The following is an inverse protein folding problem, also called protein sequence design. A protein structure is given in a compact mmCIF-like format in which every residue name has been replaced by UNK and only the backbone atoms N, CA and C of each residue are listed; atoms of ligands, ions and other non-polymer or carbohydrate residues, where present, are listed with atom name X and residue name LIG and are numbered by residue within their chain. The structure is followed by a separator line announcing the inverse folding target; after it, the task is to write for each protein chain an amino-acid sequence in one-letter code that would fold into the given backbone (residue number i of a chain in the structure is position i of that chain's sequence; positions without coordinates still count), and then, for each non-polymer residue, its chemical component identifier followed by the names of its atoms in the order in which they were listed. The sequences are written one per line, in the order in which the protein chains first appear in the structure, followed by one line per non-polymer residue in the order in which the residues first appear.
data_IF_324662913393
#
_entry.id   IF_324662913393
#
_cell.length_a   1.000
_cell.length_b   1.000
_cell.length_c   1.000
_cell.angle_alpha   90.00
_cell.angle_beta   90.00
_cell.angle_gamma   90.00
#
_symmetry.space_group_name_H-M   'P 1'
#
loop_
_entity.id
_entity.type
_entity.pdbx_description
1 polymer ?
#
# COMPACT_ATOMS: atom_id res chain seq x y z
N UNK A 1 -51.48 -14.57 -49.95
CA UNK A 1 -52.24 -14.67 -48.38
C UNK A 1 -51.52 -15.83 -47.85
N UNK A 2 -50.67 -15.40 -46.73
CA UNK A 2 -50.03 -16.22 -45.66
C UNK A 2 -50.45 -17.61 -45.54
N UNK A 3 -50.18 -18.83 -45.12
CA UNK A 3 -50.24 -19.68 -44.43
C UNK A 3 -50.70 -20.12 -42.89
N UNK A 4 -52.13 -21.29 -43.49
CA UNK A 4 -52.45 -22.04 -42.13
C UNK A 4 -51.81 -21.75 -40.84
N UNK A 5 -51.73 -21.59 -39.87
CA UNK A 5 -51.56 -22.17 -38.27
C UNK A 5 -52.07 -23.29 -37.85
N UNK A 6 -52.02 -24.49 -38.04
CA UNK A 6 -52.50 -25.37 -37.60
C UNK A 6 -53.08 -25.26 -35.55
N UNK A 7 -54.46 -25.10 -35.26
CA UNK A 7 -54.64 -24.42 -33.68
C UNK A 7 -54.29 -25.93 -32.96
N UNK A 8 -53.20 -25.74 -32.57
CA UNK A 8 -52.74 -26.61 -31.35
C UNK A 8 -53.85 -27.84 -30.56
N UNK A 9 -54.02 -28.89 -30.50
CA UNK A 9 -54.83 -29.49 -29.86
C UNK A 9 -55.40 -29.28 -28.09
N UNK A 10 -55.95 -29.02 -27.59
CA UNK A 10 -56.59 -28.65 -26.08
C UNK A 10 -55.17 -29.63 -25.06
N UNK A 11 -54.57 -31.07 -25.78
CA UNK A 11 -54.06 -31.61 -24.99
C UNK A 11 -52.62 -31.15 -25.29
N UNK A 12 -52.10 -30.94 -26.43
CA UNK A 12 -50.67 -30.49 -26.66
C UNK A 12 -50.77 -29.07 -25.96
N UNK A 13 -51.61 -28.01 -26.08
CA UNK A 13 -51.63 -26.92 -25.47
C UNK A 13 -51.16 -26.95 -23.88
N UNK A 14 -51.74 -27.91 -22.98
CA UNK A 14 -51.45 -28.75 -21.47
C UNK A 14 -50.09 -28.82 -21.70
N UNK A 15 -49.68 -29.85 -22.88
CA UNK A 15 -48.53 -30.62 -22.28
C UNK A 15 -47.19 -29.69 -22.78
N UNK A 16 -47.52 -28.33 -23.23
CA UNK A 16 -46.55 -27.32 -23.61
C UNK A 16 -46.79 -26.77 -22.63
N UNK A 17 -47.83 -26.21 -21.71
CA UNK A 17 -47.93 -25.06 -20.46
C UNK A 17 -47.26 -26.53 -19.26
N UNK A 18 -47.61 -27.31 -19.38
CA UNK A 18 -46.77 -28.17 -18.04
C UNK A 18 -45.19 -28.00 -18.76
N UNK A 19 -44.63 -28.34 -19.60
CA UNK A 19 -43.07 -28.50 -20.04
C UNK A 19 -42.82 -26.89 -19.70
N UNK A 20 -44.02 -25.70 -19.81
CA UNK A 20 -43.11 -24.44 -19.53
C UNK A 20 -42.94 -24.32 -18.33
N UNK A 21 -44.20 -24.76 -17.55
CA UNK A 21 -43.74 -24.55 -16.32
C UNK A 21 -42.43 -25.20 -15.77
N UNK A 22 -42.60 -26.48 -15.92
CA UNK A 22 -40.99 -27.20 -15.55
C UNK A 22 -39.79 -26.73 -16.14
N UNK A 23 -40.19 -26.38 -16.99
CA UNK A 23 -38.42 -25.36 -17.41
C UNK A 23 -38.39 -23.76 -16.80
N UNK A 24 -39.52 -23.38 -16.14
CA UNK A 24 -39.73 -22.18 -15.22
C UNK A 24 -39.16 -22.36 -13.91
N UNK A 25 -39.50 -23.54 -13.58
CA UNK A 25 -39.03 -24.09 -12.34
C UNK A 25 -38.02 -24.58 -12.01
N UNK A 26 -37.46 -25.16 -13.10
CA UNK A 26 -35.75 -25.46 -12.91
C UNK A 26 -35.09 -24.30 -13.25
N UNK A 27 -35.69 -23.13 -14.27
CA UNK A 27 -34.66 -22.16 -14.13
C UNK A 27 -34.69 -21.35 -13.31
N UNK A 28 -35.74 -21.49 -12.01
CA UNK A 28 -35.91 -20.77 -11.04
C UNK A 28 -35.10 -20.89 -10.07
N UNK A 29 -34.75 -22.79 -9.60
CA UNK A 29 -34.37 -23.53 -8.89
C UNK A 29 -33.23 -23.47 -9.01
N UNK A 30 -31.86 -23.44 -10.72
CA UNK A 30 -31.03 -23.42 -10.61
C UNK A 30 -30.43 -22.04 -10.43
N UNK A 31 -31.53 -20.75 -10.50
CA UNK A 31 -30.92 -19.83 -10.29
C UNK A 31 -31.13 -19.31 -8.55
N UNK A 32 -30.06 -20.62 -8.04
CA UNK A 32 -29.28 -19.96 -6.84
C UNK A 32 -29.05 -18.53 -6.39
N UNK A 33 -29.62 -17.99 -6.00
CA UNK A 33 -28.64 -16.63 -5.29
C UNK A 33 -27.66 -17.31 -4.81
N UNK A 34 -26.90 -17.71 -4.24
CA UNK A 34 -25.70 -18.20 -3.92
C UNK A 34 -25.60 -17.45 -2.33
N UNK A 35 -25.33 -17.55 -1.37
CA UNK A 35 -25.69 -17.42 -0.09
C UNK A 35 -24.80 -15.85 0.59
N UNK A 36 -23.63 -15.68 -0.78
CA UNK A 36 -22.62 -14.73 -0.47
C UNK A 36 -22.72 -13.57 -1.86
N UNK A 37 -23.82 -13.32 -1.77
CA UNK A 37 -23.97 -12.33 -2.44
C UNK A 37 -23.65 -11.01 -2.36
N UNK A 38 -22.11 -10.61 -2.37
CA UNK A 38 -21.87 -9.68 -1.89
C UNK A 38 -20.27 -8.83 -3.35
N UNK A 39 -20.82 -8.88 -4.14
CA UNK A 39 -20.27 -7.91 -5.52
C UNK A 39 -20.93 -8.33 -6.98
N UNK A 40 -20.97 -6.99 -7.38
CA UNK A 40 -21.78 -7.24 -9.15
C UNK A 40 -20.42 -7.97 -9.37
N UNK A 41 -21.14 -8.74 -10.08
CA UNK A 41 -19.73 -9.81 -10.29
C UNK A 41 -19.85 -9.27 -12.31
N UNK A 42 -18.74 -8.70 -12.94
CA UNK A 42 -18.80 -8.61 -13.99
C UNK A 42 -17.60 -9.45 -15.41
N UNK A 43 -18.06 -9.85 -16.03
CA UNK A 43 -17.13 -10.60 -17.41
C UNK A 43 -16.29 -9.31 -18.00
N UNK A 44 -15.40 -9.11 -18.13
CA UNK A 44 -14.63 -8.15 -18.26
C UNK A 44 -14.12 -8.88 -19.63
N UNK A 45 -13.71 -10.30 -19.50
CA UNK A 45 -13.30 -10.91 -21.06
C UNK A 45 -13.68 -12.50 -20.88
N UNK A 46 -13.49 -13.29 -22.29
CA UNK A 46 -13.96 -14.85 -21.71
C UNK A 46 -13.04 -16.06 -20.41
N UNK A 47 -11.63 -15.29 -20.66
CA UNK A 47 -11.03 -15.43 -19.55
C UNK A 47 -10.58 -15.27 -18.32
N UNK A 48 -11.51 -13.80 -17.93
CA UNK A 48 -11.35 -13.09 -16.74
C UNK A 48 -12.82 -12.82 -16.05
N UNK A 49 -12.76 -13.13 -14.90
CA UNK A 49 -13.60 -13.00 -13.89
C UNK A 49 -13.61 -11.45 -12.68
N UNK A 50 -14.25 -10.06 -12.96
CA UNK A 50 -14.54 -9.52 -11.48
C UNK A 50 -15.17 -9.47 -10.40
N UNK A 51 -14.89 -10.45 -9.45
CA UNK A 51 -16.29 -9.98 -8.23
C UNK A 51 -15.91 -8.85 -7.49
N UNK A 52 -16.53 -8.24 -7.10
CA UNK A 52 -15.90 -6.52 -6.27
C UNK A 52 -15.00 -6.09 -6.95
N UNK A 53 -13.77 -6.11 -6.11
CA UNK A 53 -12.06 -5.66 -6.46
C UNK A 53 -11.16 -6.86 -6.60
N UNK A 54 -11.71 -7.98 -6.55
CA UNK A 54 -10.95 -9.21 -7.02
C UNK A 54 -11.37 -9.59 -8.25
N UNK A 55 -10.39 -9.77 -9.29
CA UNK A 55 -10.06 -10.37 -10.54
C UNK A 55 -9.48 -12.20 -10.76
N UNK A 56 -10.01 -12.95 -11.28
CA UNK A 56 -9.85 -14.05 -11.34
C UNK A 56 -9.25 -14.66 -12.80
N UNK A 57 -8.83 -15.05 -12.69
CA UNK A 57 -8.11 -15.45 -14.59
C UNK A 57 -8.68 -17.25 -14.46
N UNK A 58 -9.35 -17.53 -15.18
CA UNK A 58 -9.06 -19.17 -15.99
C UNK A 58 -7.88 -19.31 -16.46
N UNK A 59 -7.64 -20.68 -15.73
CA UNK A 59 -5.94 -20.95 -16.58
C UNK A 59 -6.36 -22.00 -17.29
N UNK A 60 -7.58 -22.50 -17.80
CA UNK A 60 -8.04 -23.72 -19.20
C UNK A 60 -7.71 -25.07 -17.62
N UNK A 61 -7.54 -24.93 -16.57
CA UNK A 61 -7.47 -26.21 -15.52
C UNK A 61 -8.30 -26.59 -14.89
N UNK A 62 -9.78 -25.53 -14.82
CA UNK A 62 -10.85 -26.03 -14.23
C UNK A 62 -11.26 -25.29 -12.65
N UNK A 63 -10.13 -24.43 -12.47
CA UNK A 63 -9.88 -23.53 -11.32
C UNK A 63 -9.55 -21.51 -11.66
N UNK A 64 -10.23 -21.12 -11.09
CA UNK A 64 -9.98 -19.70 -11.36
C UNK A 64 -8.78 -19.44 -9.98
N UNK A 65 -7.60 -18.56 -10.66
CA UNK A 65 -6.37 -18.47 -10.19
C UNK A 65 -6.89 -16.35 -9.79
N UNK A 66 -6.98 -15.78 -8.22
CA UNK A 66 -6.46 -14.68 -7.81
C UNK A 66 -5.73 -13.87 -9.05
N UNK A 67 -6.12 -13.01 -9.39
CA UNK A 67 -4.94 -12.14 -9.78
C UNK A 67 -4.43 -11.06 -8.75
N UNK A 68 -3.37 -10.44 -8.90
CA UNK A 68 -2.75 -9.59 -8.09
C UNK A 68 -3.15 -8.36 -8.51
N UNK A 69 -3.94 -7.60 -7.67
CA UNK A 69 -5.01 -6.05 -7.98
C UNK A 69 -3.63 -5.04 -8.70
N UNK A 70 -3.72 -4.93 -9.83
CA UNK A 70 -3.15 -4.23 -10.88
C UNK A 70 -3.08 -2.98 -9.65
N UNK A 71 -1.83 -1.71 -9.90
CA UNK A 71 -1.49 -0.38 -9.82
C UNK A 71 -3.31 0.27 -9.89
N UNK A 72 -3.98 0.44 -10.17
CA UNK A 72 -5.47 0.82 -11.32
C UNK A 72 -5.96 0.58 -9.97
N UNK A 73 -5.98 -1.05 -9.74
CA UNK A 73 -7.39 -1.24 -8.57
C UNK A 73 -6.64 -0.97 -7.65
N UNK A 74 -5.58 -0.85 -6.77
CA UNK A 74 -5.10 -0.34 -5.75
C UNK A 74 -5.45 1.04 -5.39
N UNK A 75 -5.50 1.46 -6.40
CA UNK A 75 -5.68 3.33 -6.77
C UNK A 75 -7.61 3.61 -6.35
N UNK A 76 -7.88 2.40 -6.80
CA UNK A 76 -9.88 2.26 -6.72
C UNK A 76 -10.14 1.70 -5.70
N UNK A 77 -9.24 0.73 -4.85
CA UNK A 77 -9.82 0.60 -3.96
C UNK A 77 -8.86 1.54 -2.40
N UNK A 78 -8.35 2.21 -2.47
CA UNK A 78 -7.58 3.38 -1.71
C UNK A 78 -8.32 4.73 -1.98
N UNK A 79 -8.97 4.58 -3.15
CA UNK A 79 -9.82 6.14 -3.25
C UNK A 79 -11.30 5.75 -2.60
N UNK A 80 -11.66 4.51 -2.71
CA UNK A 80 -12.57 4.13 -1.98
C UNK A 80 -13.04 4.06 -0.38
N UNK A 81 -11.45 3.46 0.06
CA UNK A 81 -11.33 3.80 1.53
C UNK A 81 -11.36 5.18 1.94
N UNK A 82 -10.67 5.96 1.09
CA UNK A 82 -10.88 7.65 1.72
C UNK A 82 -11.94 8.32 1.55
N UNK A 83 -12.98 7.64 0.32
CA UNK A 83 -14.27 8.59 0.20
C UNK A 83 -15.18 7.96 1.13
N UNK A 84 -14.70 6.66 1.50
CA UNK A 84 -15.64 6.54 2.73
C UNK A 84 -15.67 7.10 3.54
N UNK A 85 -14.13 7.08 4.40
CA UNK A 85 -14.01 7.82 5.66
C UNK A 85 -12.86 8.73 5.67
N UNK A 86 -12.72 10.03 4.96
CA UNK A 86 -11.62 10.68 4.71
C UNK A 86 -10.82 11.38 5.94
N UNK A 87 -11.08 10.66 7.10
CA UNK A 87 -10.60 11.24 8.55
C UNK A 87 -10.22 9.83 9.14
N UNK A 88 -10.01 8.95 8.00
CA UNK A 88 -9.50 7.65 8.94
C UNK A 88 -8.19 7.34 8.38
N UNK A 89 -8.53 7.68 7.15
CA UNK A 89 -7.15 7.03 5.72
C UNK A 89 -6.68 8.31 5.34
N UNK A 90 -5.65 8.72 5.95
CA UNK A 90 -4.49 9.64 5.13
C UNK A 90 -3.23 8.55 4.61
N UNK A 91 -2.64 9.19 3.76
CA UNK A 91 -1.33 9.25 2.91
C UNK A 91 0.00 9.30 3.40
N UNK A 92 0.84 8.85 3.88
CA UNK A 92 2.49 9.02 4.47
C UNK A 92 2.98 8.77 2.97
N UNK A 93 3.86 9.77 3.02
CA UNK A 93 5.26 9.29 2.14
C UNK A 93 5.89 8.13 2.74
N UNK A 94 6.37 7.35 1.76
CA UNK A 94 7.52 6.52 2.32
C UNK A 94 8.92 7.15 3.31
N UNK A 95 9.16 7.86 2.74
CA UNK A 95 10.36 8.48 3.79
C UNK A 95 9.80 9.31 5.57
N UNK A 96 8.49 9.49 5.33
CA UNK A 96 8.13 9.86 6.05
C UNK A 96 7.19 8.80 7.54
N UNK A 97 7.24 7.94 6.29
CA UNK A 97 6.53 6.57 7.67
C UNK A 97 7.83 5.86 8.20
N UNK A 98 9.26 5.80 7.26
CA UNK A 98 10.32 5.66 8.35
C UNK A 98 10.80 6.55 9.34
N UNK A 99 10.55 7.53 9.16
CA UNK A 99 11.06 8.81 10.35
C UNK A 99 10.23 8.84 11.29
N UNK A 100 8.73 8.56 11.27
CA UNK A 100 8.29 9.07 12.25
C UNK A 100 7.66 7.49 12.63
N UNK A 101 8.11 6.01 12.36
CA UNK A 101 7.85 4.99 12.89
C UNK A 101 9.12 4.07 13.02
N UNK A 102 10.07 4.55 12.57
CA UNK A 102 11.74 3.81 12.85
C UNK A 102 11.95 2.77 12.33
N UNK A 103 10.56 2.70 11.04
CA UNK A 103 10.59 1.79 9.86
C UNK A 103 12.00 1.29 8.72
N UNK A 104 12.44 0.09 8.53
CA UNK A 104 13.06 0.04 7.34
C UNK A 104 12.84 -0.55 6.26
N UNK A 105 13.09 -0.72 4.97
CA UNK A 105 12.71 -0.63 3.74
C UNK A 105 11.90 -1.90 3.66
N UNK A 106 12.38 -2.83 4.00
CA UNK A 106 11.82 -4.18 4.27
C UNK A 106 10.67 -4.23 5.58
N UNK A 107 10.62 -3.87 6.32
CA UNK A 107 9.42 -3.73 6.94
C UNK A 107 8.65 -2.99 6.12
N UNK A 108 8.19 -2.24 5.16
CA UNK A 108 7.65 -1.89 4.20
C UNK A 108 6.92 -3.05 2.90
N UNK A 109 8.06 -3.34 2.43
CA UNK A 109 8.30 -3.75 0.93
C UNK A 109 8.41 -5.06 1.34
N UNK A 110 8.91 -5.92 2.54
CA UNK A 110 8.99 -7.63 2.47
C UNK A 110 8.40 -7.92 3.43
N UNK A 111 7.63 -7.85 4.51
CA UNK A 111 7.39 -8.25 5.91
C UNK A 111 6.36 -8.26 4.93
N UNK A 112 5.54 -9.88 5.59
CA UNK A 112 4.25 -10.74 4.40
C UNK A 112 2.94 -10.34 5.98
N UNK A 113 1.80 -9.40 5.38
CA UNK A 113 1.43 -8.97 4.07
C UNK A 113 2.46 -7.96 3.56
N UNK A 114 3.11 -7.44 2.22
CA UNK A 114 3.56 -6.21 1.51
C UNK A 114 2.46 -4.80 1.85
N UNK A 115 3.05 -3.91 2.41
CA UNK A 115 1.97 -2.96 2.29
C UNK A 115 1.62 -2.39 0.64
N UNK A 116 0.78 -1.80 0.82
CA UNK A 116 0.10 -1.45 -0.66
C UNK A 116 0.93 -0.04 -0.85
N UNK A 117 0.55 0.60 -1.79
CA UNK A 117 1.22 2.50 -2.25
C UNK A 117 1.08 2.34 -3.31
N UNK A 118 0.37 3.92 -3.72
CA UNK A 118 0.30 4.34 -4.62
C UNK A 118 1.64 5.46 -4.80
N UNK A 119 1.70 5.13 -6.02
CA UNK A 119 3.44 5.76 -7.05
C UNK A 119 2.78 7.29 -7.12
N UNK A 120 3.45 8.13 -6.84
CA UNK A 120 2.59 9.49 -7.21
C UNK A 120 3.97 10.57 -8.00
N UNK A 121 4.69 10.93 -9.01
CA UNK A 121 5.35 12.18 -9.03
C UNK A 121 5.29 13.28 -8.33
N UNK A 122 6.64 13.22 -8.06
CA UNK A 122 7.03 14.91 -7.00
C UNK A 122 6.50 15.80 -7.81
N UNK A 123 5.99 16.71 -6.90
CA UNK A 123 5.48 17.88 -7.77
C UNK A 123 6.80 19.25 -8.18
N UNK A 124 8.04 18.63 -7.05
CA UNK A 124 9.15 20.10 -7.50
C UNK A 124 10.06 19.57 -7.93
N UNK A 125 10.20 18.32 -8.24
CA UNK A 125 11.52 17.55 -8.87
C UNK A 125 10.94 15.78 -9.97
N UNK A 126 10.91 16.57 -10.92
CA UNK A 126 10.43 15.10 -12.46
C UNK A 126 11.61 13.83 -11.66
N UNK A 127 12.27 14.02 -10.71
CA UNK A 127 13.31 12.97 -10.67
C UNK A 127 12.90 11.66 -9.58
N UNK A 128 12.07 11.05 -10.18
CA UNK A 128 11.45 9.87 -9.42
C UNK A 128 10.23 10.01 -8.92
N UNK A 129 9.43 8.74 -8.75
CA UNK A 129 8.55 8.72 -8.08
C UNK A 129 7.98 8.62 -6.84
N UNK A 130 7.56 9.34 -5.70
CA UNK A 130 7.25 9.19 -4.86
C UNK A 130 5.91 7.38 -3.98
N UNK A 131 6.31 7.14 -3.10
CA UNK A 131 5.40 5.90 -2.60
C UNK A 131 5.10 6.61 -1.45
N UNK A 132 3.20 6.51 -1.79
CA UNK A 132 2.80 6.77 -0.86
C UNK A 132 2.07 5.70 -0.14
N UNK A 133 1.80 5.78 1.31
CA UNK A 133 1.19 4.33 2.10
C UNK A 133 0.09 4.70 2.78
N UNK A 134 -0.57 4.13 2.87
CA UNK A 134 -1.72 4.12 4.27
C UNK A 134 -1.63 4.18 5.05
N UNK A 135 -1.56 5.03 6.26
CA UNK A 135 -0.95 5.80 7.25
C UNK A 135 -1.49 4.44 8.63
N UNK A 136 -2.54 4.21 8.48
CA UNK A 136 -2.91 2.71 9.36
C UNK A 136 -2.81 1.71 9.26
N UNK A 137 -1.82 1.08 8.17
CA UNK A 137 -1.14 0.44 7.55
C UNK A 137 0.28 0.08 8.62
N UNK A 138 1.32 1.74 7.94
CA UNK A 138 2.27 1.41 8.61
C UNK A 138 2.44 2.10 10.23
N UNK A 139 1.05 2.44 10.76
CA UNK A 139 0.95 2.40 12.40
C UNK A 139 0.57 0.92 12.67
N UNK A 140 0.24 0.30 12.28
CA UNK A 140 -0.15 -1.35 12.17
C UNK A 140 1.64 -2.28 12.48
N UNK A 141 1.87 -1.96 10.82
CA UNK A 141 3.49 -2.65 10.76
C UNK A 141 4.40 -2.03 11.72
N UNK A 142 3.81 -0.52 12.21
CA UNK A 142 5.00 0.05 13.46
C UNK A 142 4.79 -0.90 14.79
N UNK A 143 3.41 -0.62 15.15
CA UNK A 143 3.08 -2.26 16.23
C UNK A 143 3.92 -3.79 15.96
N UNK A 144 3.42 -3.87 15.02
CA UNK A 144 4.12 -5.41 14.87
C UNK A 144 5.63 -5.30 14.74
N UNK A 145 6.29 -4.24 14.39
CA UNK A 145 7.89 -4.32 14.66
C UNK A 145 8.47 -3.82 15.92
N UNK A 146 7.70 -2.78 16.99
CA UNK A 146 8.57 -2.32 18.21
C UNK A 146 7.35 -2.80 19.50
N UNK A 147 6.16 -3.37 18.85
CA UNK A 147 5.13 -3.97 20.09
C UNK A 147 4.62 -3.02 20.19
N UNK A 148 5.14 -1.92 20.63
CA UNK A 148 4.31 -0.41 21.38
C UNK A 148 4.84 0.65 21.06
N UNK A 149 4.20 1.73 21.08
CA UNK A 149 4.28 3.02 21.10
C UNK A 149 5.32 3.16 21.68
N UNK A 150 5.34 3.08 22.85
CA UNK A 150 6.35 3.59 24.26
C UNK A 150 7.54 2.98 23.67
N UNK A 151 8.10 1.97 22.97
CA UNK A 151 9.26 2.06 22.85
C UNK A 151 9.95 2.68 21.74
N UNK A 152 9.29 2.62 20.56
CA UNK A 152 9.20 3.37 19.33
C UNK A 152 9.64 4.77 20.23
N UNK A 153 8.93 5.33 20.96
CA UNK A 153 9.20 7.04 22.14
C UNK A 153 10.68 6.75 22.43
N UNK A 154 10.75 5.52 22.87
CA UNK A 154 12.01 5.45 23.91
C UNK A 154 13.69 5.03 23.00
N UNK A 155 13.03 4.50 21.73
CA UNK A 155 14.33 4.24 20.18
C UNK A 155 14.59 5.69 20.23
N UNK A 156 13.44 6.67 20.09
CA UNK A 156 13.77 8.00 19.52
C UNK A 156 14.53 8.91 20.23
N UNK A 157 14.42 8.67 21.86
CA UNK A 157 14.97 9.69 22.86
C UNK A 157 16.49 8.95 22.94
N UNK A 158 16.30 7.92 22.98
CA UNK A 158 18.05 7.11 22.70
C UNK A 158 18.51 7.52 21.30
N UNK A 159 18.02 7.74 20.12
CA UNK A 159 18.42 8.12 18.96
C UNK A 159 19.53 9.44 19.26
N UNK A 160 18.28 10.62 20.13
CA UNK A 160 18.13 12.17 19.86
C UNK A 160 19.22 12.31 21.14
N UNK A 161 19.30 12.02 22.46
CA UNK A 161 20.43 11.86 23.09
C UNK A 161 21.76 11.65 22.45
N UNK A 162 21.87 10.41 21.52
CA UNK A 162 23.16 10.07 20.99
C UNK A 162 23.88 11.10 19.86
N UNK A 163 22.70 11.78 19.32
CA UNK A 163 22.83 13.11 18.61
C UNK A 163 23.88 13.96 19.35
N UNK A 164 22.61 14.63 20.33
CA UNK A 164 23.13 15.70 21.14
C UNK A 164 24.30 15.21 21.53
N UNK A 165 24.38 13.99 22.34
CA UNK A 165 26.36 13.77 22.93
C UNK A 165 27.26 13.96 21.53
N UNK A 166 26.91 13.61 20.59
CA UNK A 166 28.06 13.07 19.49
C UNK A 166 28.11 14.43 18.55
N UNK A 167 27.14 15.37 18.97
CA UNK A 167 27.24 16.80 18.64
C UNK A 167 28.36 17.97 19.90
N UNK A 168 28.08 17.60 20.88
CA UNK A 168 28.86 18.32 21.84
C UNK A 168 30.20 17.58 21.97
N UNK A 169 30.46 16.61 21.89
CA UNK A 169 31.79 15.83 21.49
C UNK A 169 32.54 16.38 20.55
N UNK A 170 31.60 16.05 19.25
CA UNK A 170 32.23 16.96 18.03
C UNK A 170 32.98 18.63 18.31
N UNK A 171 32.32 19.62 18.63
CA UNK A 171 32.35 20.68 19.28
C UNK A 171 33.25 20.96 20.07
N UNK A 172 33.61 20.14 21.06
CA UNK A 172 34.76 20.29 22.48
C UNK A 172 35.50 19.33 21.42
N UNK A 173 35.52 18.74 20.59
CA UNK A 173 37.35 18.21 19.77
C UNK A 173 37.44 19.62 18.94
N UNK A 174 36.74 20.08 18.05
CA UNK A 174 36.90 20.87 17.34
C UNK A 174 37.59 22.47 17.87
N UNK A 175 36.86 22.90 19.06
CA UNK A 175 37.93 23.85 20.19
C UNK A 175 39.15 23.39 20.54
N UNK A 176 39.16 22.33 20.96
CA UNK A 176 40.59 21.52 21.49
C UNK A 176 41.50 22.05 20.45
N UNK A 177 41.37 21.58 19.02
CA UNK A 177 41.82 21.69 17.61
C UNK A 177 42.05 23.21 17.90
N UNK A 178 41.60 24.16 17.54
CA UNK A 178 41.39 25.32 17.58
C UNK A 178 42.66 26.07 18.45
N UNK A 179 42.35 25.71 19.79
CA UNK A 179 43.20 26.15 20.98
C UNK A 179 44.64 25.49 20.31
N UNK A 180 44.49 24.24 20.37
CA UNK A 180 45.94 23.60 19.84
C UNK A 180 46.39 25.07 18.78
N UNK A 181 45.58 24.79 17.38
CA UNK A 181 46.56 25.62 16.49
C UNK A 181 46.50 27.06 16.96
N UNK A 182 46.26 27.95 17.95
CA UNK A 182 46.65 29.12 17.74
C UNK A 182 47.54 29.16 19.03
N UNK A 183 48.24 27.87 19.90
CA UNK A 183 49.22 27.97 20.53
C UNK A 183 50.56 27.61 19.78
N UNK A 184 50.43 27.28 19.00
CA UNK A 184 51.50 26.80 17.90
C UNK A 184 52.24 28.19 16.89
N UNK A 185 50.76 28.52 16.76
CA UNK A 185 51.47 30.16 16.10
C UNK A 185 51.72 30.96 16.76
N UNK A 186 51.92 30.69 18.31
CA UNK A 186 52.62 31.75 19.61
C UNK A 186 53.91 31.37 18.94
N UNK A 187 54.44 30.14 19.78
CA UNK A 187 55.28 29.84 19.72
C UNK A 187 56.38 29.60 18.30
N UNK A 188 56.16 29.86 17.35
CA UNK A 188 56.87 29.60 16.27
C UNK A 188 57.37 30.62 15.88
N UNK A 189 57.27 32.39 16.51
CA UNK A 189 57.12 33.97 16.62
C UNK A 189 58.48 34.18 17.57
N UNK A 190 58.47 33.23 18.67
CA UNK A 190 59.77 33.14 19.52
C UNK A 190 61.19 33.15 19.15
N UNK A 191 61.26 31.79 18.02
CA UNK A 191 62.67 31.06 17.75
C UNK A 191 63.46 31.75 16.01
N UNK A 192 62.29 33.07 15.85
CA UNK A 192 63.29 33.93 14.64
C UNK A 192 64.42 35.10 15.55
N UNK A 193 65.45 34.27 15.95
CA UNK A 193 67.13 35.11 15.91
C UNK A 193 66.52 36.43 16.26
N UNK A 194 67.14 36.84 17.33
CA UNK A 194 68.29 38.05 17.91
C UNK A 194 69.51 37.68 17.54
N UNK A 195 69.85 38.10 16.45
CA UNK A 195 71.43 38.65 16.27
C UNK A 195 71.72 39.64 16.54
N UNK A 196 72.82 39.85 17.53
CA UNK A 196 73.24 41.08 17.79
C UNK A 196 74.54 41.45 17.02
N UNK A 197 74.45 42.23 16.21
CA UNK A 197 75.83 42.64 15.40
C UNK A 197 76.93 43.77 16.17
#
# INVERSE_FOLDING_TARGET
MSQNAEDLSKADKRRIERNRQKAIIIKRSKLVSHPYAKGEVISEDTTTLKIGSVKYKDTGGGFLLEEEPDNTDILDIILTLICRDPNIHSLIAKTEAKDTYLLKDCDLDKREPPLKFITQKIPHNAMGDMKLYLQIQVEKRALEVWGSEEEIEKERERREEKRVISKSKKYEKQMKELRKGMRSSLYDRTHGSITYS
#
